data_IF_567872824975
#
_entry.id   IF_567872824975
#
_cell.length_a   1.000
_cell.length_b   1.000
_cell.length_c   1.000
_cell.angle_alpha   90.00
_cell.angle_beta   90.00
_cell.angle_gamma   90.00
#
_symmetry.space_group_name_H-M   'P 1'
#
loop_
_entity.id
_entity.type
_entity.pdbx_description
1 polymer ?
#
# COMPACT_ATOMS: atom_id res chain seq x y z
N UNK A 1 -0.94 8.69 -7.17
CA UNK A 1 -0.83 7.68 -6.37
C UNK A 1 -1.11 8.64 -4.63
N UNK A 2 -1.54 7.96 -4.01
CA UNK A 2 -1.59 8.37 -2.57
C UNK A 2 -0.03 7.93 -1.77
N UNK A 3 0.16 8.36 -0.80
CA UNK A 3 1.33 7.99 0.19
C UNK A 3 1.16 6.03 0.73
N UNK A 4 -0.58 6.11 1.01
CA UNK A 4 -0.61 4.76 1.81
C UNK A 4 -0.10 3.91 0.27
N UNK A 5 -0.74 3.87 -1.28
CA UNK A 5 -0.75 3.39 -1.95
C UNK A 5 1.10 2.95 -2.46
N UNK A 6 1.72 4.51 -2.17
CA UNK A 6 3.00 3.85 -2.71
C UNK A 6 4.03 3.30 -1.73
N UNK A 7 3.25 3.69 -0.38
CA UNK A 7 4.27 2.76 0.69
C UNK A 7 4.05 1.48 0.75
N UNK A 8 3.08 0.95 0.53
CA UNK A 8 2.65 -0.43 0.61
C UNK A 8 3.37 -1.15 -0.88
N UNK A 9 3.00 -0.43 -1.62
CA UNK A 9 3.72 -1.05 -2.80
C UNK A 9 5.32 -1.21 -3.15
N UNK A 10 6.13 0.22 -2.49
CA UNK A 10 7.93 0.02 -2.04
C UNK A 10 8.02 -1.15 -1.48
N UNK A 11 6.89 -1.37 -0.45
CA UNK A 11 7.84 -2.79 0.60
C UNK A 11 7.61 -3.92 -0.10
N UNK A 12 6.55 -4.01 -0.68
CA UNK A 12 6.35 -5.37 -1.90
C UNK A 12 7.35 -5.06 -2.70
N UNK A 13 7.92 -4.21 -3.53
CA UNK A 13 9.12 -4.08 -4.20
C UNK A 13 10.24 -4.32 -3.57
N UNK A 14 10.76 -4.60 -2.31
CA UNK A 14 12.15 -4.98 -1.71
C UNK A 14 12.18 -6.66 -2.33
N UNK A 15 11.01 -7.16 -2.50
CA UNK A 15 11.37 -8.98 -3.28
C UNK A 15 10.96 -9.93 -2.10
N UNK A 16 11.22 -9.58 -0.84
CA UNK A 16 11.02 -10.76 0.37
C UNK A 16 9.77 -11.21 0.67
N UNK A 17 8.49 -10.83 -0.19
CA UNK A 17 7.59 -10.90 -0.35
C UNK A 17 6.53 -10.94 1.17
N UNK A 18 7.38 -9.48 1.73
CA UNK A 18 6.39 -9.40 2.83
C UNK A 18 5.69 -7.95 2.34
N UNK A 19 4.40 -8.00 3.46
CA UNK A 19 3.72 -7.03 3.07
C UNK A 19 3.68 -5.88 4.32
N UNK A 20 3.36 -4.48 4.15
CA UNK A 20 3.38 -3.97 5.21
C UNK A 20 3.03 -4.12 6.59
N UNK A 21 1.77 -4.32 5.97
CA UNK A 21 1.40 -4.62 8.13
C UNK A 21 1.30 -6.23 7.93
N UNK A 22 2.37 -7.25 7.42
CA UNK A 22 2.62 -8.57 8.39
C UNK A 22 2.52 -7.70 9.67
N UNK A 23 2.03 -9.30 10.33
CA UNK A 23 2.40 -9.20 11.93
C UNK A 23 3.88 -9.58 12.95
N UNK A 24 4.64 -8.65 13.06
CA UNK A 24 5.54 -8.96 14.01
C UNK A 24 5.40 -10.45 14.86
N UNK A 25 6.35 -11.03 15.15
CA UNK A 25 6.02 -12.19 16.07
C UNK A 25 6.45 -11.47 17.31
N UNK A 26 6.53 -10.17 17.33
CA UNK A 26 7.13 -9.36 19.11
C UNK A 26 5.96 -8.86 19.65
N UNK A 27 5.96 -8.78 20.87
CA UNK A 27 4.60 -8.48 21.66
C UNK A 27 5.42 -7.76 22.56
N UNK A 28 6.19 -7.74 23.10
CA UNK A 28 6.68 -6.97 24.21
C UNK A 28 7.19 -5.76 23.46
N UNK A 29 5.97 -4.62 24.40
CA UNK A 29 6.24 -2.98 24.32
C UNK A 29 7.51 -2.28 24.12
N UNK A 30 8.39 -2.90 25.23
CA UNK A 30 9.69 -2.53 25.65
C UNK A 30 10.69 -2.40 24.62
N UNK A 31 10.98 -3.96 23.64
CA UNK A 31 11.66 -4.24 22.75
C UNK A 31 11.14 -3.76 21.14
N UNK A 32 9.69 -3.14 21.56
CA UNK A 32 9.19 -2.34 20.21
C UNK A 32 9.98 -1.04 20.69
N UNK A 33 9.49 -0.53 21.51
CA UNK A 33 10.26 0.99 21.56
C UNK A 33 11.34 1.27 21.76
N UNK A 34 12.56 0.37 21.95
CA UNK A 34 13.44 0.47 21.73
C UNK A 34 13.93 -0.11 20.09
N UNK A 35 13.12 -0.97 19.46
CA UNK A 35 13.64 -0.88 17.92
C UNK A 35 13.28 0.22 17.09
N UNK A 36 12.22 1.35 17.80
CA UNK A 36 11.49 2.59 17.00
C UNK A 36 12.94 3.08 17.66
N UNK A 37 13.84 3.32 18.61
CA UNK A 37 14.62 4.62 18.35
C UNK A 37 16.11 3.91 17.66
N UNK A 38 16.33 2.79 16.99
CA UNK A 38 17.14 2.35 16.18
C UNK A 38 16.64 2.29 15.01
N UNK A 39 17.33 3.32 14.18
CA UNK A 39 17.21 3.08 12.43
C UNK A 39 17.60 1.86 11.99
N UNK A 40 17.43 1.07 12.15
CA UNK A 40 17.11 -0.34 11.29
C UNK A 40 16.51 -0.74 9.70
N UNK A 41 16.52 -1.43 8.95
CA UNK A 41 15.60 -1.77 7.64
C UNK A 41 14.42 -2.51 8.65
N UNK A 42 14.42 -3.05 9.90
CA UNK A 42 13.42 -3.62 10.29
C UNK A 42 12.22 -2.44 10.83
N UNK A 43 12.65 -1.29 11.10
CA UNK A 43 12.08 -0.02 11.77
C UNK A 43 10.68 0.11 11.66
N UNK A 44 10.34 0.40 10.00
CA UNK A 44 9.06 0.65 9.82
C UNK A 44 8.43 -0.53 10.08
N UNK A 45 8.09 -1.80 10.24
CA UNK A 45 7.67 -2.56 10.98
C UNK A 45 7.23 -2.82 12.04
N UNK A 46 8.24 -2.10 13.18
CA UNK A 46 8.23 -2.19 14.38
C UNK A 46 7.09 -0.55 14.52
N UNK A 47 7.01 0.35 13.42
CA UNK A 47 6.49 1.30 13.21
C UNK A 47 4.74 1.20 13.37
N UNK A 48 4.96 -0.38 12.07
CA UNK A 48 3.26 -0.78 12.10
C UNK A 48 2.80 -1.18 13.30
N UNK A 49 4.07 -2.03 13.76
CA UNK A 49 3.39 -2.69 15.10
C UNK A 49 2.90 -1.83 16.57
N UNK A 50 3.90 -0.86 16.79
CA UNK A 50 3.70 0.04 17.46
C UNK A 50 2.19 0.39 16.85
N UNK A 51 1.59 1.26 16.09
CA UNK A 51 0.23 1.70 15.77
C UNK A 51 -0.21 0.57 16.47
N UNK A 52 -0.79 -0.59 15.65
CA UNK A 52 -1.40 -1.37 15.72
C UNK A 52 -1.62 -1.79 17.33
N UNK A 53 -0.87 -1.97 18.01
CA UNK A 53 -0.53 -1.79 19.70
C UNK A 53 -1.23 -0.55 20.38
N UNK A 54 -1.64 0.07 19.82
CA UNK A 54 -1.93 1.54 19.82
C UNK A 54 -1.43 2.29 20.58
N UNK A 55 0.42 2.15 20.17
CA UNK A 55 1.03 3.52 20.61
C UNK A 55 0.49 5.16 20.24
N UNK A 56 0.74 5.91 20.69
CA UNK A 56 0.00 7.32 20.56
C UNK A 56 1.06 8.01 19.10
N UNK A 57 0.43 8.24 18.22
CA UNK A 57 1.52 8.95 17.11
C UNK A 57 2.61 9.49 17.58
N UNK A 58 2.08 10.31 18.84
CA UNK A 58 3.20 11.89 19.63
C UNK A 58 4.14 10.76 20.11
N UNK A 59 3.98 9.61 20.47
CA UNK A 59 5.31 8.95 20.80
C UNK A 59 5.94 8.11 19.94
N UNK A 60 5.31 7.98 18.98
CA UNK A 60 6.14 7.25 18.10
C UNK A 60 6.80 7.98 17.17
N UNK A 61 6.63 9.40 16.75
CA UNK A 61 7.11 10.14 16.46
C UNK A 61 8.42 11.07 17.27
N UNK A 62 8.28 11.15 19.00
CA UNK A 62 8.95 11.37 19.27
C UNK A 62 10.33 10.19 19.48
N UNK A 63 10.04 9.00 19.44
CA UNK A 63 11.07 7.84 19.35
C UNK A 63 11.76 7.47 18.26
N UNK A 64 10.93 7.63 16.68
CA UNK A 64 11.69 7.78 15.89
C UNK A 64 12.25 9.00 15.02
N UNK A 65 11.81 10.20 15.17
CA UNK A 65 11.93 11.58 14.93
C UNK A 65 11.17 11.51 13.49
N UNK A 66 9.99 10.35 12.69
CA UNK A 66 9.42 10.80 11.73
C UNK A 66 8.12 11.16 11.88
N UNK A 67 7.97 12.30 11.05
CA UNK A 67 6.91 13.45 10.77
C UNK A 67 5.60 12.93 11.13
N UNK A 68 4.72 13.52 12.07
CA UNK A 68 3.14 12.83 11.79
C UNK A 68 2.66 12.46 10.55
N UNK A 69 2.52 13.79 9.63
CA UNK A 69 2.11 13.03 8.47
C UNK A 69 2.07 11.44 8.19
N UNK A 70 3.50 10.83 7.91
CA UNK A 70 3.77 9.69 7.63
C UNK A 70 2.98 8.49 8.80
N UNK A 71 3.35 9.26 9.71
CA UNK A 71 2.93 8.29 10.56
C UNK A 71 1.14 7.80 10.65
N UNK A 72 0.35 8.87 10.75
CA UNK A 72 -0.96 9.21 10.22
C UNK A 72 -1.43 8.08 9.13
N UNK A 73 -0.96 8.71 8.00
CA UNK A 73 -0.84 7.49 6.76
C UNK A 73 -0.86 5.99 7.18
N UNK A 74 0.36 5.63 7.68
CA UNK A 74 0.54 4.54 8.44
C UNK A 74 -0.72 3.80 9.71
N UNK A 75 -1.04 4.91 10.23
CA UNK A 75 -2.48 4.09 11.10
C UNK A 75 -3.47 4.39 10.18
N UNK A 76 -3.80 4.83 9.72
CA UNK A 76 -4.86 4.83 8.22
C UNK A 76 -4.74 3.58 7.72
N UNK A 77 -3.67 2.91 7.09
CA UNK A 77 -3.63 1.62 6.88
C UNK A 77 -4.04 0.20 7.63
N UNK A 78 -3.59 0.61 9.14
CA UNK A 78 -3.37 -0.61 10.16
C UNK A 78 -4.98 -0.16 10.63
N UNK A 79 -5.53 0.86 10.67
CA UNK A 79 -6.75 0.93 10.91
C UNK A 79 -7.63 0.46 9.99
N UNK A 80 -7.59 0.25 8.98
CA UNK A 80 -8.28 -0.32 7.55
C UNK A 80 -8.23 -1.61 7.78
N UNK A 81 -7.38 -2.19 7.67
CA UNK A 81 -6.61 -3.91 7.94
C UNK A 81 -7.83 -4.23 9.22
N UNK A 82 -7.77 -3.63 10.52
CA UNK A 82 -8.58 -4.07 11.54
C UNK A 82 -10.42 -3.81 10.53
N UNK A 83 -10.24 -2.95 10.23
CA UNK A 83 -12.11 -2.72 9.92
C UNK A 83 -11.85 -3.98 9.19
N UNK A 84 -11.52 -4.11 7.65
CA UNK A 84 -11.75 -4.56 6.48
C UNK A 84 -11.89 -6.15 6.62
N UNK A 85 -11.25 -6.48 8.20
CA UNK A 85 -10.68 -8.00 8.30
C UNK A 85 -12.58 -8.27 8.94
N UNK A 86 -13.48 -6.99 9.58
CA UNK A 86 -14.59 -7.65 10.65
C UNK A 86 -15.80 -7.09 9.48
N UNK A 87 -15.83 -6.29 8.50
CA UNK A 87 -16.99 -5.53 7.69
C UNK A 87 -16.99 -6.28 6.37
N UNK A 88 -16.30 -7.54 5.81
CA UNK A 88 -16.04 -8.25 4.93
C UNK A 88 -15.79 -7.69 3.72
N UNK A 89 -15.82 -8.34 2.20
CA UNK A 89 -15.75 -8.55 1.02
C UNK A 89 -16.81 -8.08 0.51
N UNK A 90 -16.77 -6.46 0.43
CA UNK A 90 -18.40 -5.72 -0.12
C UNK A 90 -17.63 -5.22 -1.45
N UNK A 91 -17.87 -4.99 -2.40
CA UNK A 91 -17.31 -4.18 -3.71
C UNK A 91 -16.95 -2.78 -3.26
N UNK A 92 -17.62 -1.91 -2.02
CA UNK A 92 -17.10 -0.76 -1.28
C UNK A 92 -15.76 -1.14 -0.59
N UNK A 93 -15.67 -2.00 0.53
CA UNK A 93 -14.49 -2.20 0.96
C UNK A 93 -13.17 -2.70 0.06
N UNK A 94 -13.71 -3.70 -1.10
CA UNK A 94 -12.78 -4.11 -1.99
C UNK A 94 -11.90 -2.77 -2.34
N UNK A 95 -12.80 -1.76 -3.32
CA UNK A 95 -12.57 -0.74 -3.67
C UNK A 95 -11.46 0.41 -2.80
N UNK A 96 -11.97 0.66 -1.27
CA UNK A 96 -11.20 1.34 -0.77
C UNK A 96 -9.92 0.51 0.17
N UNK A 97 -9.89 -0.89 0.26
CA UNK A 97 -8.65 -1.90 -0.02
C UNK A 97 -7.59 -1.09 -1.24
N UNK A 98 -8.28 -1.15 -2.09
CA UNK A 98 -7.38 -0.88 -3.48
C UNK A 98 -6.67 0.56 -3.62
N UNK A 99 -7.34 1.54 -2.77
CA UNK A 99 -7.48 2.65 -2.89
C UNK A 99 -5.92 3.00 -2.00
N UNK A 100 -5.81 2.50 -1.01
CA UNK A 100 -4.85 2.30 -0.13
C UNK A 100 -4.12 1.83 -0.11
N UNK A 101 -3.61 0.89 -1.17
CA UNK A 101 -2.57 -0.02 -1.83
C UNK A 101 -2.71 -1.33 -1.13
N UNK A 102 -3.88 -1.93 -0.62
CA UNK A 102 -3.34 -3.49 -0.21
C UNK A 102 -3.50 -3.90 -1.67
N UNK A 103 -2.69 -5.16 -1.60
CA UNK A 103 -2.47 -6.56 -2.48
C UNK A 103 -3.52 -7.34 -2.80
N UNK A 104 -3.47 -8.06 -3.99
CA UNK A 104 -5.04 -9.05 -3.55
C UNK A 104 -4.66 -10.07 -2.91
N UNK A 105 -2.85 -10.21 -2.77
CA UNK A 105 -2.67 -11.50 -1.84
C UNK A 105 -3.13 -10.93 -0.23
N UNK A 106 -2.62 -9.93 0.12
CA UNK A 106 -3.22 -9.61 1.59
C UNK A 106 -4.20 -9.33 1.94
N UNK A 107 -5.08 -9.21 0.66
CA UNK A 107 -6.63 -9.05 1.41
C UNK A 107 -7.24 -10.63 1.23
N UNK A 108 -6.94 -11.74 0.34
CA UNK A 108 -6.74 -13.46 0.48
C UNK A 108 -6.69 -13.75 1.73
N UNK A 109 -5.72 -13.28 2.33
CA UNK A 109 -4.84 -13.88 3.58
C UNK A 109 -5.68 -13.42 4.63
N UNK A 110 -6.67 -12.09 4.92
CA UNK A 110 -7.48 -11.42 5.79
C UNK A 110 -8.69 -12.68 5.81
N UNK A 111 -9.01 -13.01 4.44
CA UNK A 111 -10.33 -13.51 4.50
C UNK A 111 -9.91 -15.21 4.06
N UNK A 112 -8.69 -15.58 4.54
CA UNK A 112 -8.98 -17.43 4.16
C UNK A 112 -8.65 -17.52 2.81
N UNK A 113 -8.43 -17.05 1.43
CA UNK A 113 -8.94 -16.91 0.01
C UNK A 113 -7.41 -16.80 -0.28
N UNK A 114 -7.52 -17.42 -1.74
CA UNK A 114 -6.56 -16.97 -2.44
C UNK A 114 -6.06 -15.84 -3.46
N UNK A 115 -5.07 -15.57 -3.57
CA UNK A 115 -5.01 -14.12 -4.52
C UNK A 115 -5.71 -13.95 -5.93
N UNK A 116 -5.94 -15.19 -6.39
CA UNK A 116 -7.05 -15.09 -7.96
C UNK A 116 -8.39 -14.93 -7.34
N UNK A 117 -8.77 -15.58 -6.48
CA UNK A 117 -10.32 -15.09 -5.96
C UNK A 117 -10.50 -13.66 -5.73
N UNK A 118 -9.67 -12.81 -5.11
CA UNK A 118 -9.87 -11.35 -5.27
C UNK A 118 -9.33 -10.56 -5.78
N UNK A 119 -8.71 -10.72 -7.47
CA UNK A 119 -8.52 -11.09 -8.44
C UNK A 119 -9.80 -10.97 -9.30
N UNK A 120 -10.33 -12.01 -9.25
CA UNK A 120 -11.77 -12.43 -9.98
C UNK A 120 -13.02 -11.26 -9.70
N UNK A 121 -12.93 -10.94 -8.19
CA UNK A 121 -13.80 -10.49 -7.23
C UNK A 121 -13.27 -8.89 -7.77
N UNK A 122 -12.49 -8.13 -7.80
CA UNK A 122 -12.13 -7.06 -8.37
C UNK A 122 -12.96 -6.90 -9.68
N UNK A 123 -12.71 -8.29 -10.62
CA UNK A 123 -13.11 -7.95 -11.96
C UNK A 123 -14.81 -7.78 -11.99
N UNK A 124 -15.18 -9.00 -11.14
CA UNK A 124 -16.93 -8.66 -11.37
C UNK A 124 -17.25 -7.23 -10.53
N UNK A 125 -16.50 -7.10 -9.90
CA UNK A 125 -17.08 -5.37 -9.22
C UNK A 125 -15.98 -4.02 -9.96
N UNK A 126 -15.68 -4.41 -11.36
CA UNK A 126 -14.92 -3.26 -12.15
C UNK A 126 -14.23 -3.06 -11.18
N UNK A 127 -13.14 -3.20 -10.50
CA UNK A 127 -12.40 -2.39 -9.71
C UNK A 127 -11.30 -2.54 -10.35
N UNK A 128 -10.41 -1.57 -11.43
CA UNK A 128 -9.42 -1.68 -12.06
C UNK A 128 -8.29 -0.27 -11.56
N UNK A 129 -7.30 -0.33 -11.66
CA UNK A 129 -6.72 0.68 -12.07
C UNK A 129 -6.23 1.10 -13.10
N UNK A 130 -5.89 2.58 -13.09
CA UNK A 130 -5.35 3.20 -14.58
C UNK A 130 -4.79 3.64 -14.64
N UNK A 131 -3.90 3.97 -16.02
CA UNK A 131 -2.22 4.05 -16.11
C UNK A 131 -2.62 6.09 -15.89
N UNK A 132 -1.64 6.45 -15.78
CA UNK A 132 -1.64 7.36 -15.74
C UNK A 132 0.05 7.73 -16.12
N UNK A 133 0.49 8.82 -16.78
CA UNK A 133 1.78 9.17 -16.85
C UNK A 133 2.22 10.34 -16.21
N UNK A 134 3.80 10.28 -15.62
CA UNK A 134 4.47 11.31 -14.93
C UNK A 134 4.82 12.60 -15.60
N UNK A 135 3.78 13.24 -15.58
CA UNK A 135 4.56 14.65 -16.03
C UNK A 135 6.15 15.37 -15.12
N UNK A 136 6.80 14.82 -15.69
CA UNK A 136 8.26 15.43 -15.32
C UNK A 136 8.17 17.05 -16.00
N UNK A 137 8.46 17.92 -15.17
CA UNK A 137 9.47 19.16 -15.90
C UNK A 137 8.84 19.25 -17.33
N UNK A 138 8.24 20.54 -17.73
CA UNK A 138 7.96 20.46 -19.42
C UNK A 138 9.02 20.13 -20.40
N UNK A 139 10.09 21.10 -19.98
CA UNK A 139 11.51 20.28 -20.61
C UNK A 139 11.69 19.04 -21.06
N UNK A 140 11.19 18.04 -20.28
CA UNK A 140 11.81 16.44 -19.92
C UNK A 140 10.33 15.63 -20.44
N UNK A 141 9.71 15.78 -21.04
CA UNK A 141 8.09 15.20 -21.06
C UNK A 141 8.35 14.49 -22.05
N UNK A 142 8.77 15.29 -23.53
CA UNK A 142 9.10 15.18 -24.60
C UNK A 142 9.87 13.82 -25.29
N UNK A 143 10.63 13.51 -24.11
CA UNK A 143 11.57 12.43 -24.11
C UNK A 143 11.49 11.00 -23.60
N UNK A 144 10.94 11.03 -22.20
CA UNK A 144 10.69 10.12 -21.51
C UNK A 144 8.83 9.65 -20.93
N UNK A 145 8.18 8.95 -21.53
CA UNK A 145 7.21 8.46 -20.62
C UNK A 145 7.17 7.64 -19.55
N UNK A 146 6.98 8.08 -18.36
CA UNK A 146 6.78 6.95 -17.04
C UNK A 146 5.50 7.31 -17.06
N UNK A 147 5.49 6.02 -16.72
CA UNK A 147 3.87 5.62 -16.70
C UNK A 147 3.50 4.39 -15.02
N UNK A 148 2.47 4.59 -15.01
CA UNK A 148 2.40 4.42 -13.53
C UNK A 148 0.79 3.66 -13.44
N UNK A 149 0.38 2.81 -12.73
CA UNK A 149 -0.66 2.61 -12.40
C UNK A 149 -1.18 2.65 -10.91
N UNK A 150 -2.25 3.01 -11.37
CA UNK A 150 -2.89 3.38 -9.64
C UNK A 150 -4.24 3.14 -9.76
N UNK A 151 -4.76 2.76 -8.84
CA UNK A 151 -6.43 2.51 -8.09
C UNK A 151 -6.71 4.35 -7.42
N UNK A 152 -6.35 5.51 -7.53
CA UNK A 152 -6.29 6.86 -7.20
C UNK A 152 -6.71 7.56 -8.32
N UNK A 153 -7.32 7.43 -9.21
CA UNK A 153 -7.88 8.01 -10.32
C UNK A 153 -8.92 7.87 -10.84
N UNK A 154 -9.34 9.18 -11.82
CA UNK A 154 -11.23 9.19 -12.18
C UNK A 154 -11.06 7.81 -13.24
N UNK A 155 -10.87 7.16 -13.26
CA UNK A 155 -10.43 5.66 -14.03
C UNK A 155 -10.33 5.44 -15.07
N UNK A 156 -9.70 6.92 -16.03
CA UNK A 156 -8.86 7.01 -17.74
C UNK A 156 -7.65 6.68 -17.63
N UNK A 157 -7.05 6.13 -18.34
CA UNK A 157 -6.18 5.69 -19.12
C UNK A 157 -5.62 7.02 -19.56
N UNK A 158 -4.34 7.68 -19.06
CA UNK A 158 -3.81 9.03 -20.22
C UNK A 158 -3.16 8.56 -21.46
N UNK A 159 -2.88 6.98 -21.49
CA UNK A 159 -1.98 6.65 -22.24
C UNK A 159 -2.96 5.86 -23.42
N UNK A 160 -3.57 6.37 -25.15
CA UNK A 160 -4.14 5.49 -26.21
C UNK A 160 -3.72 3.96 -26.33
N UNK A 161 -3.68 3.22 -25.72
CA UNK A 161 -3.64 1.57 -26.04
C UNK A 161 -4.46 0.76 -26.87
N UNK A 162 -5.06 1.74 -27.68
CA UNK A 162 -6.52 1.59 -28.96
C UNK A 162 -5.17 0.71 -30.05
N UNK A 163 -4.36 1.34 -30.26
CA UNK A 163 -3.40 0.38 -31.58
C UNK A 163 -2.79 -0.97 -31.49
N UNK A 164 -2.67 -1.67 -32.28
CA UNK A 164 -2.59 -3.11 -32.29
C UNK A 164 -0.90 -3.08 -32.03
N UNK A 165 -0.11 -4.49 -31.54
CA UNK A 165 0.93 -4.84 -31.55
C UNK A 165 1.84 -3.89 -31.06
N UNK A 166 1.43 -3.90 -29.48
CA UNK A 166 2.42 -3.23 -27.83
C UNK A 166 2.35 -4.49 -27.27
N UNK A 167 4.10 -4.19 -27.25
CA UNK A 167 4.26 -5.33 -25.80
C UNK A 167 4.67 -4.30 -24.72
N UNK A 168 4.64 -4.93 -23.28
CA UNK A 168 4.99 -4.58 -22.02
C UNK A 168 6.08 -5.66 -22.14
N UNK A 169 7.11 -4.83 -21.61
CA UNK A 169 8.15 -5.33 -20.95
C UNK A 169 8.33 -5.49 -19.10
N UNK A 170 8.05 -6.05 -18.69
CA UNK A 170 8.17 -6.08 -16.63
C UNK A 170 9.53 -6.36 -16.78
N UNK A 171 10.43 -5.62 -15.57
CA UNK A 171 11.47 -5.58 -15.04
C UNK A 171 11.75 -5.62 -13.83
#
# INVERSE_FOLDING_TARGET
KTFEEALQKAVRMIGNGRELTNQLNETDLNIIKNELKHPTDERLFYVVEAIRKGIAIEEVNRLTGIVPFFLESIKKIVEYEKELATTGLTQENLKKAKLLGFSDKKIGELFGKNEDTIRELRSIFNIKPAVKQIQTAKRWSEKANYLYCTYNSDKTDEVNFSESNKAIVLG
#
